data_IF_661210894517
#
_entry.id   IF_661210894517
#
_cell.length_a   1.000
_cell.length_b   1.000
_cell.length_c   1.000
_cell.angle_alpha   90.00
_cell.angle_beta   90.00
_cell.angle_gamma   90.00
#
_symmetry.space_group_name_H-M   'P 1'
#
loop_
_entity.id
_entity.type
_entity.pdbx_description
1 polymer ?
#
# COMPACT_ATOMS: atom_id res chain seq x y z
N UNK A 1 -30.60 -24.62 71.55
CA UNK A 1 -30.59 -23.52 70.39
C UNK A 1 -29.19 -22.88 70.73
N UNK A 2 -28.32 -22.91 71.87
CA UNK A 2 -26.63 -22.38 71.98
C UNK A 2 -25.85 -23.23 70.83
N UNK A 3 -25.89 -24.24 70.89
CA UNK A 3 -25.00 -25.27 70.05
C UNK A 3 -24.61 -24.98 68.59
N UNK A 4 -26.01 -24.66 67.85
CA UNK A 4 -26.47 -24.80 66.50
C UNK A 4 -25.55 -23.38 66.09
N UNK A 5 -25.92 -22.28 67.24
CA UNK A 5 -25.09 -20.86 66.88
C UNK A 5 -23.26 -21.38 66.89
N UNK A 6 -23.26 -21.59 67.79
CA UNK A 6 -21.43 -22.08 67.60
C UNK A 6 -20.92 -22.63 66.54
N UNK A 7 -21.94 -23.67 65.69
CA UNK A 7 -21.37 -24.43 64.63
C UNK A 7 -21.55 -23.30 63.61
N UNK A 8 -22.65 -22.42 63.15
CA UNK A 8 -22.51 -21.30 62.27
C UNK A 8 -21.53 -20.58 62.31
N UNK A 9 -21.28 -20.28 63.88
CA UNK A 9 -19.79 -19.40 64.05
C UNK A 9 -18.63 -19.49 63.53
N UNK A 10 -18.30 -20.81 63.83
CA UNK A 10 -17.22 -21.82 63.65
C UNK A 10 -17.01 -21.91 61.67
N UNK A 11 -18.27 -21.77 61.35
CA UNK A 11 -18.28 -22.02 59.76
C UNK A 11 -17.82 -20.49 58.78
N UNK A 12 -18.36 -19.69 59.66
CA UNK A 12 -17.89 -18.31 58.74
C UNK A 12 -16.16 -18.21 59.00
N UNK A 13 -15.39 -18.49 59.99
CA UNK A 13 -13.99 -19.05 60.08
C UNK A 13 -13.16 -19.50 58.98
N UNK A 14 -14.18 -20.53 58.70
CA UNK A 14 -13.16 -20.95 57.13
C UNK A 14 -13.41 -21.07 55.96
N UNK A 15 -14.32 -19.87 55.45
CA UNK A 15 -14.79 -18.89 54.41
C UNK A 15 -14.09 -18.20 53.84
N UNK A 16 -13.09 -18.03 54.57
CA UNK A 16 -12.28 -16.44 54.67
C UNK A 16 -10.85 -17.29 53.59
N UNK A 17 -10.71 -18.47 53.83
CA UNK A 17 -9.30 -19.30 53.11
C UNK A 17 -9.73 -19.48 52.21
N UNK A 18 -10.58 -19.95 51.42
CA UNK A 18 -10.98 -20.23 50.21
C UNK A 18 -11.07 -19.67 49.24
N UNK A 19 -11.20 -18.32 49.06
CA UNK A 19 -10.86 -17.09 47.73
C UNK A 19 -9.94 -16.76 48.08
N UNK A 20 -8.32 -17.84 48.47
CA UNK A 20 -7.53 -16.98 47.98
C UNK A 20 -6.92 -18.72 46.66
N UNK A 21 -7.23 -17.96 45.75
CA UNK A 21 -6.78 -18.49 44.15
C UNK A 21 -5.62 -17.61 44.12
N UNK A 22 -4.48 -17.85 44.77
CA UNK A 22 -3.28 -16.82 44.13
C UNK A 22 -2.46 -17.28 43.05
N UNK A 23 -3.21 -17.22 41.68
CA UNK A 23 -2.75 -16.92 40.44
C UNK A 23 -1.71 -15.82 41.05
N UNK A 24 -0.57 -15.97 41.47
CA UNK A 24 0.51 -15.20 41.98
C UNK A 24 1.45 -14.69 40.83
N UNK A 25 0.73 -13.92 40.00
CA UNK A 25 1.40 -13.33 38.86
C UNK A 25 2.78 -12.47 39.50
N UNK A 26 3.74 -12.68 39.00
CA UNK A 26 5.20 -12.51 39.78
C UNK A 26 5.32 -10.84 39.73
N UNK A 27 5.12 -10.27 40.42
CA UNK A 27 5.29 -8.68 40.71
C UNK A 27 7.05 -8.28 40.31
N UNK A 28 6.96 -7.44 39.49
CA UNK A 28 8.29 -7.15 39.35
C UNK A 28 8.78 -5.42 39.27
N UNK A 29 7.57 -4.83 39.65
CA UNK A 29 7.74 -3.11 39.30
C UNK A 29 6.72 -3.21 39.93
N UNK A 30 6.91 -1.61 40.75
CA UNK A 30 4.98 -1.02 41.54
C UNK A 30 5.60 0.49 41.34
N UNK A 31 4.55 1.19 41.49
CA UNK A 31 4.08 2.30 41.94
C UNK A 31 2.63 2.94 41.84
N UNK A 32 2.99 3.15 43.15
CA UNK A 32 1.90 3.18 44.60
C UNK A 32 0.69 2.26 44.41
N UNK A 33 0.00 2.73 43.94
CA UNK A 33 -1.40 1.35 43.37
C UNK A 33 -0.88 0.30 42.44
N UNK A 34 -0.55 0.47 41.44
CA UNK A 34 -0.07 0.13 40.25
C UNK A 34 1.42 -1.18 40.37
N UNK A 35 0.84 -2.17 39.54
CA UNK A 35 2.09 -3.04 39.61
C UNK A 35 2.14 -3.43 38.63
N UNK A 36 3.47 -3.55 37.76
CA UNK A 36 3.93 -4.38 36.87
C UNK A 36 4.36 -5.73 36.87
N UNK A 37 3.93 -6.50 35.91
CA UNK A 37 4.02 -8.18 36.08
C UNK A 37 5.35 -8.59 35.39
N UNK A 38 5.31 -9.47 35.68
CA UNK A 38 6.53 -10.53 34.65
C UNK A 38 5.54 -10.68 33.42
N UNK A 39 4.64 -11.16 33.12
CA UNK A 39 3.51 -11.23 31.81
C UNK A 39 3.84 -10.45 31.22
N UNK A 40 4.00 -9.44 31.72
CA UNK A 40 3.53 -8.19 30.58
C UNK A 40 4.76 -7.40 30.24
N UNK A 41 5.94 -8.25 30.04
CA UNK A 41 7.04 -8.46 29.83
C UNK A 41 7.75 -9.47 29.09
N UNK A 42 7.17 -10.16 29.19
CA UNK A 42 7.84 -11.98 28.42
C UNK A 42 7.85 -11.62 27.16
N UNK A 43 7.50 -10.70 26.05
CA UNK A 43 7.35 -11.01 25.17
C UNK A 43 8.26 -9.79 24.54
N UNK A 44 8.73 -9.01 25.38
CA UNK A 44 9.73 -7.79 24.96
C UNK A 44 11.00 -7.47 24.49
N UNK A 45 10.94 -9.20 24.89
CA UNK A 45 12.41 -9.69 24.31
C UNK A 45 12.73 -10.54 23.35
N UNK A 46 13.47 -10.29 22.66
CA UNK A 46 13.30 -11.57 21.08
C UNK A 46 14.45 -12.77 22.05
N UNK A 47 14.09 -13.59 21.35
CA UNK A 47 15.00 -14.84 21.53
C UNK A 47 16.08 -15.35 21.24
N UNK A 48 16.71 -14.26 20.82
CA UNK A 48 18.11 -14.03 19.95
C UNK A 48 18.96 -13.42 21.10
N UNK A 49 18.63 -12.39 22.12
CA UNK A 49 19.04 -11.68 22.73
C UNK A 49 20.11 -12.06 23.60
N UNK A 50 21.56 -11.24 24.05
CA UNK A 50 22.18 -11.64 24.85
C UNK A 50 21.66 -11.41 26.33
N UNK A 51 22.36 -11.83 27.40
CA UNK A 51 21.80 -11.78 28.66
C UNK A 51 21.59 -10.24 29.38
N UNK A 52 22.83 -9.56 28.71
CA UNK A 52 22.70 -8.20 29.09
C UNK A 52 22.47 -7.58 28.40
N UNK A 53 21.86 -7.88 26.84
CA UNK A 53 21.00 -6.59 26.14
C UNK A 53 19.40 -6.68 26.87
N UNK A 54 19.46 -8.33 26.82
CA UNK A 54 17.87 -8.67 28.07
C UNK A 54 17.59 -7.68 29.13
N UNK A 55 18.95 -7.63 30.00
CA UNK A 55 18.70 -6.92 31.17
C UNK A 55 18.43 -5.11 31.03
N UNK A 56 19.24 -4.75 29.99
CA UNK A 56 19.12 -3.49 29.37
C UNK A 56 18.14 -3.06 28.64
N UNK A 57 17.15 -3.87 28.02
CA UNK A 57 15.79 -3.57 27.38
C UNK A 57 14.89 -3.73 28.90
N UNK A 58 14.53 -5.08 29.70
CA UNK A 58 14.20 -4.92 30.18
C UNK A 58 13.91 -3.98 31.34
N UNK A 59 15.02 -3.21 32.12
CA UNK A 59 15.25 -2.48 32.50
C UNK A 59 14.98 -1.03 32.54
N UNK A 60 15.27 -0.78 31.09
CA UNK A 60 14.71 0.56 30.18
C UNK A 60 13.63 0.62 30.48
N UNK A 61 12.67 -0.37 29.73
CA UNK A 61 11.29 -0.83 29.91
C UNK A 61 10.02 -0.51 31.21
N UNK A 62 10.71 -1.05 32.27
CA UNK A 62 10.50 -0.73 33.74
C UNK A 62 10.70 0.80 33.88
N UNK A 63 11.51 1.40 33.77
CA UNK A 63 12.06 2.72 34.30
C UNK A 63 10.95 3.77 33.41
N UNK A 64 10.87 3.43 32.07
CA UNK A 64 10.38 4.65 31.06
C UNK A 64 8.47 3.95 31.95
N UNK A 65 7.98 2.93 31.97
CA UNK A 65 6.72 2.32 32.46
C UNK A 65 6.60 3.45 33.54
N UNK A 66 7.78 3.18 35.05
CA UNK A 66 7.58 4.03 35.99
C UNK A 66 7.57 5.20 36.00
N UNK A 67 8.44 5.86 35.13
CA UNK A 67 8.31 7.16 34.70
C UNK A 67 6.81 7.92 34.16
N UNK A 68 6.31 6.90 33.20
CA UNK A 68 4.70 7.23 32.93
C UNK A 68 3.94 6.90 34.03
N UNK A 69 3.81 5.96 35.10
CA UNK A 69 2.71 5.84 35.92
C UNK A 69 3.15 7.33 36.52
N UNK A 70 4.44 7.40 37.45
CA UNK A 70 4.38 9.19 38.29
C UNK A 70 3.93 10.13 36.99
N UNK A 71 3.97 10.22 36.05
CA UNK A 71 3.68 11.33 35.37
C UNK A 71 2.12 11.32 35.19
N UNK A 72 1.72 10.49 34.71
CA UNK A 72 0.04 10.39 35.11
C UNK A 72 -0.77 10.67 36.66
N UNK A 73 0.39 10.06 37.52
CA UNK A 73 -0.25 10.09 38.93
C UNK A 73 -0.35 11.49 39.06
N UNK A 74 0.63 12.41 38.77
CA UNK A 74 0.89 14.04 39.10
C UNK A 74 0.40 14.76 38.26
N UNK A 75 -0.72 14.16 36.66
CA UNK A 75 -1.61 14.77 35.84
C UNK A 75 -2.13 14.88 36.77
N UNK A 76 -3.13 13.73 37.18
CA UNK A 76 -4.46 13.93 37.72
C UNK A 76 -4.32 14.88 39.06
N UNK A 77 -3.59 14.85 39.52
CA UNK A 77 -3.56 15.83 40.64
C UNK A 77 -3.44 17.08 40.38
N UNK A 78 -2.51 17.57 39.54
CA UNK A 78 -2.32 19.38 39.23
C UNK A 78 -2.81 19.43 37.69
N UNK A 79 -3.73 19.11 36.99
CA UNK A 79 -5.05 19.37 35.70
C UNK A 79 -5.88 19.62 36.26
N UNK A 80 -6.87 20.59 35.70
CA UNK A 80 -8.00 21.08 36.70
C UNK A 80 -9.33 20.29 36.02
N UNK A 81 -9.96 19.89 36.27
CA UNK A 81 -11.27 18.71 36.41
C UNK A 81 -11.88 18.67 35.17
N UNK A 82 -12.05 20.04 34.56
CA UNK A 82 -12.88 19.82 33.52
C UNK A 82 -11.55 19.65 31.98
N UNK A 83 -10.11 19.63 32.18
CA UNK A 83 -9.15 19.12 31.23
C UNK A 83 -9.58 17.89 31.27
N UNK A 84 -9.37 17.11 32.78
CA UNK A 84 -9.60 15.63 32.96
C UNK A 84 -10.60 15.02 32.00
N UNK A 85 -12.03 15.52 32.25
CA UNK A 85 -13.25 15.00 31.61
C UNK A 85 -12.96 14.95 30.77
N UNK A 86 -12.73 16.20 29.84
CA UNK A 86 -12.46 16.09 28.10
C UNK A 86 -11.99 15.18 27.54
N UNK A 87 -10.25 15.11 28.39
CA UNK A 87 -9.57 13.65 28.07
C UNK A 87 -10.34 12.09 28.57
N UNK A 88 -11.26 12.29 29.21
CA UNK A 88 -12.27 10.74 29.12
C UNK A 88 -12.97 10.46 28.92
N UNK A 89 -13.88 12.05 27.87
CA UNK A 89 -14.88 12.11 26.65
C UNK A 89 -13.82 11.01 25.72
N UNK A 90 -12.77 11.97 25.48
CA UNK A 90 -12.14 11.64 23.93
C UNK A 90 -11.22 10.22 23.92
N UNK A 91 -11.09 9.58 25.36
CA UNK A 91 -10.60 7.78 25.49
C UNK A 91 -11.82 7.51 25.39
N UNK A 92 -13.08 7.74 25.65
CA UNK A 92 -14.22 6.65 25.64
C UNK A 92 -14.58 6.70 24.43
N UNK A 93 -14.55 7.72 23.22
CA UNK A 93 -15.01 7.54 22.16
C UNK A 93 -14.03 6.83 21.03
N UNK A 94 -12.95 7.16 21.49
CA UNK A 94 -11.78 6.08 20.93
C UNK A 94 -12.50 4.33 21.40
N UNK A 95 -12.95 4.26 22.61
CA UNK A 95 -13.10 2.84 23.23
C UNK A 95 -14.68 2.56 22.29
N UNK A 96 -15.63 3.48 22.18
CA UNK A 96 -16.39 3.20 21.02
C UNK A 96 -16.05 2.97 19.73
N UNK A 97 -15.36 3.56 19.26
CA UNK A 97 -14.46 3.38 17.81
C UNK A 97 -13.98 1.94 17.13
N UNK A 98 -13.38 1.81 18.52
CA UNK A 98 -12.55 1.02 18.11
C UNK A 98 -13.55 -0.54 18.41
N UNK A 99 -14.10 -0.67 19.27
CA UNK A 99 -15.34 -1.80 19.21
C UNK A 99 -16.64 -1.46 18.26
N UNK A 100 -16.94 -0.57 17.74
CA UNK A 100 -17.72 -0.59 17.10
C UNK A 100 -17.11 -1.22 15.45
N UNK A 101 -16.34 -0.58 15.06
CA UNK A 101 -15.01 -1.33 14.18
C UNK A 101 -14.60 -2.70 13.78
N UNK A 102 -14.66 -3.23 14.96
CA UNK A 102 -14.53 -4.53 15.18
C UNK A 102 -15.44 -5.48 14.96
N UNK A 103 -16.55 -4.90 15.62
CA UNK A 103 -17.75 -5.65 15.58
C UNK A 103 -18.01 -5.45 13.83
N UNK A 104 -17.95 -4.52 13.28
CA UNK A 104 -18.58 -4.10 11.94
C UNK A 104 -17.67 -5.17 11.03
N UNK A 105 -16.25 -5.20 11.09
CA UNK A 105 -15.10 -6.40 10.63
C UNK A 105 -15.43 -7.30 10.83
N UNK A 106 -16.04 -8.20 11.93
CA UNK A 106 -15.92 -9.17 12.13
C UNK A 106 -17.69 -9.56 11.76
N UNK A 107 -18.55 -8.65 11.14
CA UNK A 107 -20.22 -9.30 10.75
C UNK A 107 -19.91 -9.16 9.15
N UNK A 108 -19.16 -8.14 8.33
CA UNK A 108 -18.79 -8.43 7.47
C UNK A 108 -18.11 -9.59 7.20
N UNK A 109 -16.44 -9.84 7.86
CA UNK A 109 -16.59 -11.14 7.31
C UNK A 109 -16.91 -12.10 7.76
N UNK A 110 -18.15 -12.36 8.52
CA UNK A 110 -18.95 -13.73 8.25
C UNK A 110 -20.06 -13.41 7.21
N UNK A 111 -20.81 -12.82 7.20
CA UNK A 111 -21.48 -12.29 5.94
C UNK A 111 -21.45 -12.50 4.30
N UNK A 112 -20.02 -11.69 4.45
CA UNK A 112 -19.81 -12.02 3.25
C UNK A 112 -19.17 -13.30 2.70
N UNK A 113 -19.42 -14.02 1.40
CA UNK A 113 -18.71 -15.04 0.95
C UNK A 113 -18.38 -14.59 0.17
N UNK A 114 -17.29 -14.42 -0.17
CA UNK A 114 -15.95 -14.17 -0.47
C UNK A 114 -15.73 -14.67 -1.90
N UNK A 115 -16.24 -15.49 -2.27
CA UNK A 115 -16.57 -16.86 -3.45
C UNK A 115 -16.98 -16.05 -4.71
N UNK A 116 -16.39 -15.36 -5.49
CA UNK A 116 -16.74 -15.08 -6.59
C UNK A 116 -16.66 -16.08 -7.59
N UNK A 117 -17.81 -16.28 -7.82
CA UNK A 117 -17.98 -17.62 -8.68
C UNK A 117 -17.69 -16.83 -10.38
N UNK A 118 -17.31 -17.74 -11.14
CA UNK A 118 -16.87 -17.01 -12.85
C UNK A 118 -18.16 -16.89 -13.57
N UNK A 119 -19.27 -17.00 -13.36
CA UNK A 119 -20.79 -16.91 -13.78
C UNK A 119 -20.97 -15.35 -13.81
N UNK A 120 -20.74 -15.45 -12.04
CA UNK A 120 -20.66 -13.42 -11.58
C UNK A 120 -19.59 -12.75 -12.07
N UNK A 121 -18.58 -13.56 -11.84
CA UNK A 121 -17.45 -12.33 -12.94
C UNK A 121 -17.68 -11.79 -13.98
N UNK A 122 -18.27 -12.89 -14.98
CA UNK A 122 -18.59 -12.88 -16.49
C UNK A 122 -19.75 -11.70 -16.43
N UNK A 123 -21.24 -11.75 -15.54
CA UNK A 123 -22.11 -11.03 -15.99
C UNK A 123 -21.76 -9.73 -15.09
N UNK A 124 -20.84 -9.43 -14.02
CA UNK A 124 -20.32 -7.87 -13.66
C UNK A 124 -19.25 -7.32 -14.82
N UNK A 125 -18.64 -8.02 -15.37
CA UNK A 125 -17.74 -7.61 -16.78
C UNK A 125 -18.98 -7.53 -17.75
N UNK A 126 -19.69 -8.01 -18.22
CA UNK A 126 -20.55 -8.13 -19.20
C UNK A 126 -21.74 -6.61 -19.48
N UNK A 127 -21.94 -5.97 -17.95
CA UNK A 127 -22.72 -5.13 -17.56
C UNK A 127 -22.19 -3.89 -16.96
N UNK A 128 -20.76 -4.00 -17.11
CA UNK A 128 -20.07 -3.07 -16.89
C UNK A 128 -19.12 -2.81 -17.67
N UNK A 129 -18.63 -3.06 -18.92
CA UNK A 129 -17.90 -3.02 -19.77
C UNK A 129 -17.31 -1.96 -20.43
N UNK A 130 -18.05 -0.87 -20.57
CA UNK A 130 -18.03 0.61 -20.70
C UNK A 130 -17.16 1.40 -19.45
N UNK A 131 -17.21 0.63 -18.23
CA UNK A 131 -16.36 1.46 -17.33
C UNK A 131 -14.53 0.45 -17.57
N UNK A 132 -14.55 -0.32 -18.32
CA UNK A 132 -13.22 -0.99 -18.76
C UNK A 132 -12.75 -0.20 -19.96
N UNK A 133 -13.56 0.07 -21.29
CA UNK A 133 -12.82 0.93 -22.25
C UNK A 133 -11.82 2.02 -22.17
N UNK A 134 -10.84 1.92 -22.74
CA UNK A 134 -9.23 2.31 -22.47
C UNK A 134 -10.05 3.98 -23.41
N UNK A 135 -9.41 4.83 -22.01
CA UNK A 135 -9.96 6.21 -22.14
C UNK A 135 -9.31 6.99 -23.02
N UNK A 136 -8.49 6.33 -24.43
CA UNK A 136 -7.71 6.88 -24.92
C UNK A 136 -6.89 6.28 -26.49
N UNK A 137 -7.01 6.87 -27.59
CA UNK A 137 -6.21 6.62 -28.87
C UNK A 137 -5.08 5.61 -28.49
N UNK A 138 -4.64 4.14 -28.96
CA UNK A 138 -3.80 3.41 -29.42
C UNK A 138 -3.87 3.31 -30.85
N UNK A 139 -2.36 3.16 -30.97
CA UNK A 139 -1.48 3.46 -32.41
C UNK A 139 -1.01 2.60 -32.60
N UNK A 140 -0.45 1.71 -33.54
CA UNK A 140 0.23 0.77 -33.98
C UNK A 140 1.34 1.80 -34.86
N UNK A 141 2.99 2.03 -34.65
CA UNK A 141 3.45 2.49 -35.34
C UNK A 141 4.94 2.48 -35.27
N UNK A 142 5.71 2.53 -36.64
CA UNK A 142 6.70 2.42 -37.09
C UNK A 142 7.42 4.05 -37.10
N UNK A 143 8.95 4.51 -36.81
CA UNK A 143 8.99 5.48 -37.00
C UNK A 143 10.71 5.53 -37.33
N UNK A 144 11.08 6.68 -37.70
CA UNK A 144 12.52 6.97 -37.42
C UNK A 144 13.20 8.18 -38.09
N UNK A 145 13.43 8.97 -37.03
CA UNK A 145 14.20 10.05 -36.88
C UNK A 145 15.82 10.40 -36.77
N UNK A 146 16.01 10.88 -38.20
CA UNK A 146 17.77 11.18 -38.42
C UNK A 146 17.80 12.59 -38.36
N UNK A 147 19.41 13.13 -38.71
CA UNK A 147 19.51 14.58 -38.96
C UNK A 147 19.13 14.73 -39.93
N UNK A 148 19.33 16.30 -40.28
CA UNK A 148 18.53 17.01 -41.77
C UNK A 148 19.31 16.33 -43.01
N UNK A 149 20.63 16.88 -43.07
CA UNK A 149 22.12 16.51 -43.64
C UNK A 149 21.81 14.88 -44.14
N UNK A 150 21.12 13.65 -43.19
CA UNK A 150 21.26 12.64 -43.44
C UNK A 150 21.30 12.05 -45.12
N UNK A 151 22.39 11.24 -45.64
CA UNK A 151 22.30 11.27 -46.78
C UNK A 151 21.84 10.18 -47.48
N UNK A 152 21.15 9.22 -46.68
CA UNK A 152 20.73 7.96 -47.44
C UNK A 152 19.04 8.22 -46.95
N UNK A 153 18.39 9.07 -47.18
CA UNK A 153 17.02 9.34 -46.55
C UNK A 153 15.85 8.86 -47.50
N UNK A 154 15.80 8.87 -49.03
CA UNK A 154 15.47 8.15 -49.62
C UNK A 154 15.38 7.01 -49.96
N UNK A 155 16.83 5.86 -49.24
CA UNK A 155 16.59 4.88 -49.39
C UNK A 155 16.06 4.17 -48.08
N UNK A 156 16.48 5.09 -46.84
CA UNK A 156 15.71 4.75 -45.40
C UNK A 156 14.33 4.88 -45.32
N UNK A 157 13.47 6.03 -46.26
CA UNK A 157 12.31 5.98 -46.76
C UNK A 157 11.17 5.28 -47.16
N UNK A 158 11.87 4.28 -48.49
CA UNK A 158 11.79 3.23 -48.91
C UNK A 158 11.23 1.90 -48.82
N UNK A 159 12.58 1.40 -47.66
CA UNK A 159 12.92 0.38 -46.58
C UNK A 159 11.82 0.53 -45.54
N UNK A 160 11.34 1.91 -45.00
CA UNK A 160 10.42 1.71 -43.68
C UNK A 160 9.16 1.83 -44.24
N UNK A 161 9.01 2.19 -45.32
CA UNK A 161 7.67 1.87 -46.30
C UNK A 161 7.34 0.56 -46.47
N UNK A 162 8.22 -0.29 -46.96
CA UNK A 162 7.83 -1.60 -47.39
C UNK A 162 8.06 -2.83 -46.36
N UNK A 163 8.91 -2.46 -45.38
CA UNK A 163 9.54 -2.95 -44.22
C UNK A 163 9.33 -5.06 -44.11
N UNK A 164 9.72 -5.68 -45.45
CA UNK A 164 9.80 -7.40 -45.11
C UNK A 164 10.84 -7.11 -44.64
N UNK A 165 11.49 -8.27 -44.21
CA UNK A 165 11.91 -8.71 -42.82
C UNK A 165 14.08 -8.86 -43.48
N UNK A 166 14.20 -8.55 -45.06
CA UNK A 166 15.81 -7.33 -45.60
C UNK A 166 15.22 -6.68 -45.62
N UNK A 167 14.42 -5.61 -45.17
CA UNK A 167 14.19 -4.45 -45.14
C UNK A 167 14.41 -3.78 -43.59
N UNK A 168 14.08 -4.53 -42.75
CA UNK A 168 14.13 -4.79 -40.78
C UNK A 168 15.60 -5.01 -40.95
N UNK A 169 16.01 -5.99 -41.40
CA UNK A 169 17.83 -6.53 -40.93
C UNK A 169 18.56 -5.26 -41.48
N UNK A 170 18.16 -4.47 -42.47
CA UNK A 170 19.34 -3.57 -42.84
C UNK A 170 19.27 -2.57 -42.85
N UNK A 171 17.97 -1.84 -42.12
CA UNK A 171 17.41 -0.48 -41.02
C UNK A 171 17.50 -1.05 -39.85
N UNK A 172 17.99 -1.97 -39.21
CA UNK A 172 18.47 -2.52 -37.97
C UNK A 172 20.38 -2.36 -38.07
N UNK A 173 21.00 -2.19 -39.03
CA UNK A 173 22.27 -2.51 -39.52
C UNK A 173 22.73 -0.46 -39.56
N UNK A 174 21.79 -0.11 -39.93
CA UNK A 174 21.56 1.81 -39.73
C UNK A 174 21.31 2.20 -38.89
N UNK A 175 20.93 1.30 -37.76
CA UNK A 175 20.00 2.04 -36.46
C UNK A 175 21.07 2.98 -35.45
N UNK A 176 22.48 2.54 -35.73
CA UNK A 176 23.29 3.38 -35.09
C UNK A 176 23.50 4.90 -35.51
N UNK A 177 23.00 5.03 -37.21
CA UNK A 177 23.08 6.13 -37.65
C UNK A 177 21.69 7.27 -36.96
N UNK A 178 20.71 6.33 -36.85
CA UNK A 178 18.99 6.85 -36.30
C UNK A 178 19.47 8.07 -34.81
N UNK A 179 18.90 8.78 -34.35
CA UNK A 179 18.46 9.51 -33.23
C UNK A 179 18.05 9.08 -32.69
N UNK A 180 16.30 8.69 -33.21
CA UNK A 180 15.49 7.60 -32.12
C UNK A 180 14.79 6.46 -33.16
N UNK A 181 14.03 5.68 -32.96
CA UNK A 181 13.97 4.70 -33.93
C UNK A 181 12.80 3.97 -33.11
N UNK A 182 11.47 3.37 -33.60
CA UNK A 182 10.79 2.05 -33.16
C UNK A 182 10.37 1.51 -34.87
N UNK A 183 11.02 0.14 -34.25
CA UNK A 183 10.64 -0.51 -35.68
C UNK A 183 9.40 -1.62 -35.15
N UNK A 184 8.55 -1.34 -33.99
CA UNK A 184 7.50 -2.57 -33.52
C UNK A 184 6.58 -2.09 -34.08
N UNK A 185 5.76 -2.38 -35.55
CA UNK A 185 4.44 -2.31 -35.75
C UNK A 185 3.18 -3.41 -35.05
N UNK A 186 3.56 -3.99 -34.12
CA UNK A 186 3.23 -5.05 -33.32
C UNK A 186 2.25 -4.58 -32.26
N UNK A 187 2.72 -3.87 -31.73
CA UNK A 187 2.57 -3.33 -30.12
C UNK A 187 1.59 -2.30 -30.32
N UNK A 188 0.69 -2.12 -29.84
CA UNK A 188 -0.36 -0.67 -29.60
C UNK A 188 -0.05 0.07 -27.91
N UNK A 189 0.45 1.65 -28.95
CA UNK A 189 1.20 2.87 -27.94
C UNK A 189 0.11 3.52 -27.96
N UNK A 190 0.13 4.08 -26.50
CA UNK A 190 -0.65 5.25 -26.32
C UNK A 190 -0.37 6.39 -27.11
N UNK A 191 -1.40 7.04 -27.63
CA UNK A 191 -1.11 8.16 -28.87
C UNK A 191 -0.14 9.08 -27.56
N UNK A 192 -0.48 9.41 -26.66
CA UNK A 192 0.21 10.73 -25.92
C UNK A 192 1.36 10.23 -25.20
N UNK A 193 2.41 9.21 -24.77
CA UNK A 193 3.34 8.87 -24.96
C UNK A 193 4.55 8.65 -26.56
N UNK A 194 3.44 8.41 -27.77
CA UNK A 194 4.10 8.67 -28.97
C UNK A 194 4.29 10.07 -29.19
N UNK A 195 3.43 11.15 -28.61
CA UNK A 195 3.41 12.41 -29.04
C UNK A 195 4.68 12.83 -27.48
N UNK A 196 5.39 12.52 -26.45
CA UNK A 196 6.14 12.78 -25.73
C UNK A 196 7.27 12.39 -26.59
N UNK A 197 7.65 11.56 -27.10
CA UNK A 197 8.92 10.59 -28.25
C UNK A 197 8.68 11.34 -29.35
N UNK A 198 8.13 12.15 -29.98
CA UNK A 198 7.67 13.08 -30.90
C UNK A 198 7.09 13.96 -31.34
N UNK A 199 7.22 14.95 -30.65
CA UNK A 199 6.73 16.36 -30.35
C UNK A 199 6.27 16.70 -31.32
N UNK A 200 6.59 16.55 -33.06
CA UNK A 200 6.40 17.34 -34.11
C UNK A 200 4.92 16.52 -34.55
N UNK A 201 4.47 15.71 -34.25
CA UNK A 201 3.21 14.90 -33.68
C UNK A 201 2.03 15.96 -33.44
N UNK A 202 2.74 16.72 -31.90
CA UNK A 202 1.42 16.93 -30.94
C UNK A 202 0.90 18.09 -32.10
N UNK A 203 1.10 19.00 -33.20
CA UNK A 203 0.25 20.21 -33.57
C UNK A 203 0.09 19.54 -35.33
N UNK A 204 0.06 17.99 -35.59
CA UNK A 204 -0.18 17.64 -36.78
C UNK A 204 -1.61 17.16 -36.77
N UNK A 205 -2.53 17.40 -37.85
CA UNK A 205 -4.16 17.10 -38.09
C UNK A 205 -4.49 15.88 -37.62
N UNK A 206 -5.37 15.35 -37.11
CA UNK A 206 -5.77 13.90 -36.72
C UNK A 206 -5.70 12.78 -38.44
N UNK A 207 -5.49 14.01 -39.41
CA UNK A 207 -5.48 13.01 -40.62
C UNK A 207 -3.89 12.39 -41.04
N UNK A 208 -2.94 12.80 -40.18
CA UNK A 208 -1.80 12.10 -40.15
C UNK A 208 -1.44 11.17 -39.15
N UNK A 209 -2.72 10.81 -38.27
CA UNK A 209 -2.44 9.86 -37.58
C UNK A 209 -3.76 8.77 -37.99
N UNK A 210 -4.15 9.00 -39.52
CA UNK A 210 -4.70 7.91 -39.93
C UNK A 210 -4.11 6.93 -39.98
N UNK A 211 -5.11 5.57 -39.84
CA UNK A 211 -4.33 4.31 -40.51
C UNK A 211 -3.92 4.14 -41.73
N UNK A 212 -2.65 3.56 -42.15
CA UNK A 212 -1.61 3.14 -43.30
C UNK A 212 -1.05 4.76 -44.07
N UNK A 213 -1.06 5.58 -43.03
CA UNK A 213 -0.77 6.59 -43.94
C UNK A 213 1.08 6.62 -43.52
N UNK A 214 2.10 7.08 -44.57
CA UNK A 214 3.32 7.41 -44.25
C UNK A 214 3.25 8.56 -44.19
N UNK A 215 4.37 9.39 -43.48
CA UNK A 215 4.30 10.76 -43.28
C UNK A 215 5.80 11.03 -43.20
N UNK A 216 6.60 11.98 -43.94
CA UNK A 216 7.45 12.91 -43.29
C UNK A 216 7.73 13.89 -42.56
N UNK A 217 8.17 14.29 -41.75
CA UNK A 217 7.94 15.47 -40.99
C UNK A 217 9.21 16.19 -40.51
N UNK A 218 9.41 17.63 -40.50
CA UNK A 218 10.53 18.24 -40.28
C UNK A 218 10.42 18.90 -39.22
N UNK A 219 11.52 19.32 -38.20
CA UNK A 219 11.79 20.33 -37.88
C UNK A 219 13.18 20.41 -36.63
N UNK A 220 13.52 21.75 -36.45
CA UNK A 220 14.38 22.07 -35.95
C UNK A 220 15.66 21.27 -35.14
N UNK A 221 15.48 19.78 -34.91
CA UNK A 221 15.99 18.82 -34.30
C UNK A 221 16.43 17.64 -35.17
N UNK A 222 15.74 17.27 -36.20
CA UNK A 222 15.41 16.74 -37.83
C UNK A 222 14.76 16.29 -38.55
N UNK A 223 14.93 15.80 -39.24
CA UNK A 223 13.84 15.15 -39.97
C UNK A 223 13.11 13.87 -39.43
N UNK A 224 11.81 13.08 -40.02
CA UNK A 224 11.20 12.41 -38.95
C UNK A 224 10.33 11.52 -39.80
N UNK A 225 10.49 10.37 -40.31
CA UNK A 225 9.70 9.37 -41.30
C UNK A 225 8.88 8.83 -39.90
N UNK A 226 7.52 8.69 -40.02
CA UNK A 226 6.51 8.17 -39.06
C UNK A 226 5.54 7.00 -40.13
N UNK A 227 5.50 6.07 -40.10
CA UNK A 227 3.94 5.14 -40.46
C UNK A 227 3.01 4.51 -39.49
N UNK A 228 2.01 4.87 -39.56
CA UNK A 228 1.04 4.38 -38.77
C UNK A 228 0.56 2.91 -39.47
N UNK A 229 -0.31 2.19 -38.44
CA UNK A 229 -0.56 0.83 -38.94
C UNK A 229 -1.54 0.44 -39.25
#
# INVERSE_FOLDING_TARGET
MNKLIIFLFSFLFVACNFFKQDNEKLPIARVNDTYLYFDDIKELVAQTASKEDSLLIISNFINRWATQQLLIDQSKINLPQERQDAFDELVNDYKVDLYTEAYKGSIVSRQLDSTVTQGQLQSFYDTNKENFKLNGELLKVRYIQVDENFSNLSRVKEKLNRFNEEDKSSLNDLSIQFKSFNFNDSIWVKKEALIEVLPVLKNKSRQVLKKSNFTQLQDSLGVYLVKIE
#
